data_IF_933787433446
#
_entry.id   IF_933787433446
#
_cell.length_a   1.000
_cell.length_b   1.000
_cell.length_c   1.000
_cell.angle_alpha   90.00
_cell.angle_beta   90.00
_cell.angle_gamma   90.00
#
_symmetry.space_group_name_H-M   'P 1'
#
loop_
_entity.id
_entity.type
_entity.pdbx_description
1 polymer ?
#
# COMPACT_ATOMS: atom_id res chain seq x y z
N UNK A 1 3.02 -22.25 -62.39
CA UNK A 1 3.91 -22.47 -61.75
C UNK A 1 3.81 -20.46 -61.64
N UNK A 2 3.54 -19.79 -60.59
CA UNK A 2 4.02 -18.49 -60.39
C UNK A 2 3.46 -17.69 -59.29
N UNK A 3 4.53 -17.42 -58.34
CA UNK A 3 4.83 -17.12 -57.40
C UNK A 3 4.69 -15.94 -56.59
N UNK A 4 4.15 -16.21 -55.23
CA UNK A 4 3.87 -15.06 -54.34
C UNK A 4 4.55 -13.94 -54.33
N UNK A 5 3.46 -12.85 -54.19
CA UNK A 5 3.70 -11.20 -53.95
C UNK A 5 2.80 -11.15 -52.79
N UNK A 6 3.32 -11.20 -51.45
CA UNK A 6 3.32 -10.37 -50.11
C UNK A 6 3.79 -8.70 -49.83
N UNK A 7 2.80 -8.35 -50.64
CA UNK A 7 3.24 -6.48 -50.18
C UNK A 7 2.13 -5.93 -48.90
N UNK A 8 1.65 -6.41 -48.17
CA UNK A 8 1.21 -5.43 -46.98
C UNK A 8 2.74 -4.51 -46.85
N UNK A 9 2.16 -3.57 -46.75
CA UNK A 9 2.92 -2.17 -46.42
C UNK A 9 2.40 -0.70 -46.76
N UNK A 10 2.08 0.51 -45.63
CA UNK A 10 2.04 1.26 -45.74
C UNK A 10 1.15 2.15 -46.24
N UNK A 11 -0.01 2.58 -44.88
CA UNK A 11 -0.68 4.01 -44.88
C UNK A 11 -0.98 4.28 -43.60
N UNK A 12 -1.34 5.34 -43.29
CA UNK A 12 -1.20 5.89 -41.92
C UNK A 12 -0.56 6.00 -40.60
N UNK A 13 0.33 6.76 -40.88
CA UNK A 13 1.60 7.28 -39.75
C UNK A 13 2.07 8.35 -39.64
N UNK A 14 1.07 9.37 -40.10
CA UNK A 14 1.48 10.47 -39.47
C UNK A 14 0.22 11.60 -39.21
N UNK A 15 0.25 11.71 -37.77
CA UNK A 15 -0.59 13.01 -37.19
C UNK A 15 -0.53 12.40 -35.62
N UNK A 16 0.25 12.43 -35.13
CA UNK A 16 0.13 13.29 -33.39
C UNK A 16 1.25 13.40 -32.91
N UNK A 17 2.85 13.73 -33.25
CA UNK A 17 3.99 13.23 -32.71
C UNK A 17 4.12 14.70 -31.75
N UNK A 18 3.67 15.78 -31.48
CA UNK A 18 3.72 16.97 -30.86
C UNK A 18 3.00 16.91 -29.79
N UNK A 19 1.78 16.24 -29.54
CA UNK A 19 1.85 16.49 -28.33
C UNK A 19 2.33 14.96 -27.32
N UNK A 20 2.91 13.95 -27.72
CA UNK A 20 3.68 13.09 -26.54
C UNK A 20 4.97 13.21 -26.53
N UNK A 21 5.00 14.33 -27.19
CA UNK A 21 6.91 14.45 -26.55
C UNK A 21 6.95 15.93 -25.64
N UNK A 22 5.49 16.41 -25.11
CA UNK A 22 5.71 17.26 -24.17
C UNK A 22 5.17 16.84 -22.83
N UNK A 23 4.50 15.76 -23.16
CA UNK A 23 4.44 14.31 -21.56
C UNK A 23 5.32 13.45 -21.46
N UNK A 24 6.13 13.76 -22.48
CA UNK A 24 7.40 12.89 -21.41
C UNK A 24 8.29 13.03 -20.40
N UNK A 25 8.25 14.82 -20.16
CA UNK A 25 9.39 15.03 -19.26
C UNK A 25 8.63 15.52 -18.04
N UNK A 26 7.47 15.82 -18.21
CA UNK A 26 6.64 15.71 -16.65
C UNK A 26 6.57 13.71 -16.09
N UNK A 27 6.54 12.96 -17.32
CA UNK A 27 6.42 11.55 -16.63
C UNK A 27 7.81 10.57 -16.39
N UNK A 28 9.14 11.44 -16.24
CA UNK A 28 10.25 11.09 -15.47
C UNK A 28 10.15 11.72 -13.98
N UNK A 29 10.16 12.84 -14.02
CA UNK A 29 10.67 13.43 -12.29
C UNK A 29 9.62 13.09 -11.79
N UNK A 30 8.57 12.87 -11.64
CA UNK A 30 7.70 12.45 -10.61
C UNK A 30 7.58 11.01 -10.76
N UNK A 31 7.82 10.52 -11.29
CA UNK A 31 8.32 8.93 -11.67
C UNK A 31 9.69 8.60 -10.77
N UNK A 32 10.60 9.47 -11.25
CA UNK A 32 11.98 9.20 -10.16
C UNK A 32 12.25 9.53 -8.75
N UNK A 33 11.05 10.80 -8.37
CA UNK A 33 10.72 10.74 -7.35
C UNK A 33 10.61 9.64 -6.42
N UNK A 34 9.08 9.04 -7.27
CA UNK A 34 8.43 7.49 -6.56
C UNK A 34 9.47 6.39 -6.93
N UNK A 35 10.29 6.20 -7.54
CA UNK A 35 11.44 5.07 -7.39
C UNK A 35 12.07 5.60 -6.41
N UNK A 36 12.77 7.28 -5.79
CA UNK A 36 13.47 6.77 -5.19
C UNK A 36 12.74 6.28 -3.40
N UNK A 37 12.02 7.00 -3.52
CA UNK A 37 10.69 6.78 -2.25
C UNK A 37 10.41 5.64 -1.88
N UNK A 38 10.42 4.96 -2.94
CA UNK A 38 10.01 3.45 -3.09
C UNK A 38 10.91 2.22 -2.93
N UNK A 39 12.54 2.97 -2.83
CA UNK A 39 13.61 2.31 -2.30
C UNK A 39 14.31 2.91 -1.45
N UNK A 40 13.26 3.60 -0.94
CA UNK A 40 14.02 3.74 0.38
C UNK A 40 15.59 5.37 0.48
N UNK A 41 15.62 5.63 -0.88
CA UNK A 41 16.15 6.55 -0.90
C UNK A 41 15.74 8.42 -0.83
N UNK A 42 14.87 7.83 0.64
CA UNK A 42 14.22 8.98 0.95
C UNK A 42 14.95 10.64 0.54
N UNK A 43 16.34 10.31 0.87
CA UNK A 43 16.87 11.73 0.71
C UNK A 43 17.28 12.56 -1.10
N UNK A 44 17.58 11.49 -1.73
CA UNK A 44 17.44 11.79 -3.12
C UNK A 44 16.42 11.93 -3.75
N UNK A 45 14.98 11.47 -2.94
CA UNK A 45 13.67 11.76 -3.35
C UNK A 45 13.14 13.22 -3.08
N UNK A 46 13.56 13.32 -1.66
CA UNK A 46 13.28 15.09 -1.16
C UNK A 46 14.13 16.37 -2.24
N UNK A 47 15.58 15.85 -2.24
CA UNK A 47 16.31 16.90 -2.85
C UNK A 47 15.08 16.71 -4.47
N UNK A 48 15.02 15.78 -4.97
CA UNK A 48 14.43 15.92 -6.28
C UNK A 48 12.84 16.98 -6.67
N UNK A 49 12.31 16.72 -5.43
CA UNK A 49 11.06 17.55 -5.22
C UNK A 49 11.48 18.72 -4.72
N UNK A 50 12.89 19.47 -3.81
CA UNK A 50 13.22 20.67 -3.81
C UNK A 50 13.95 21.42 -5.02
N UNK A 51 14.45 20.37 -5.96
CA UNK A 51 15.13 21.07 -6.92
C UNK A 51 14.08 21.70 -8.09
N UNK A 52 13.05 21.04 -7.84
CA UNK A 52 11.97 21.47 -9.05
C UNK A 52 10.73 21.68 -8.36
N UNK A 53 10.95 22.62 -7.31
CA UNK A 53 9.96 23.57 -6.92
C UNK A 53 8.66 23.50 -6.15
N UNK A 54 8.60 21.60 -6.03
CA UNK A 54 7.77 20.94 -5.32
C UNK A 54 7.96 20.92 -3.75
N UNK A 55 8.79 21.32 -2.96
CA UNK A 55 8.85 21.13 -1.51
C UNK A 55 8.14 22.19 -0.87
N UNK A 56 7.69 22.49 -0.19
CA UNK A 56 6.59 23.24 0.42
C UNK A 56 7.19 23.14 1.68
N UNK A 57 7.54 24.68 2.78
CA UNK A 57 7.62 24.85 3.88
C UNK A 57 6.75 25.96 4.90
N UNK A 58 5.85 25.93 5.25
CA UNK A 58 5.58 26.84 6.52
C UNK A 58 5.91 26.55 8.26
N UNK A 59 5.61 27.74 8.98
CA UNK A 59 6.40 27.89 10.48
C UNK A 59 5.40 27.14 10.95
N UNK A 60 4.24 26.73 10.45
CA UNK A 60 3.12 25.84 11.08
C UNK A 60 2.51 24.80 10.57
N UNK A 61 1.32 23.90 11.27
CA UNK A 61 0.92 23.09 10.34
C UNK A 61 -0.25 23.96 9.15
N UNK A 62 -1.46 24.43 10.31
CA UNK A 62 -2.09 25.77 9.68
C UNK A 62 -1.78 26.36 8.69
N UNK A 63 -0.38 26.88 8.68
CA UNK A 63 -0.41 27.76 7.40
C UNK A 63 0.06 26.81 6.48
N UNK A 64 0.51 25.69 6.20
CA UNK A 64 0.96 24.67 5.46
C UNK A 64 -0.44 23.98 4.70
N UNK A 65 -1.36 24.03 5.83
CA UNK A 65 -2.49 23.63 5.34
C UNK A 65 -2.96 24.47 4.30
N UNK A 66 -3.30 26.00 5.03
CA UNK A 66 -4.07 27.06 4.15
C UNK A 66 -3.03 27.18 2.78
N UNK A 67 -1.55 27.05 2.74
CA UNK A 67 -1.02 27.23 1.56
C UNK A 67 -1.32 26.10 0.45
N UNK A 68 -1.57 24.69 1.20
CA UNK A 68 -1.71 23.43 0.32
C UNK A 68 -3.58 23.91 -0.54
N UNK A 69 -4.49 24.02 0.72
CA UNK A 69 -5.54 24.65 -0.62
C UNK A 69 -5.26 25.32 -1.12
N UNK A 70 -4.69 26.77 -0.59
CA UNK A 70 -4.77 28.04 -1.66
C UNK A 70 -3.79 27.25 -3.30
N UNK A 71 -2.92 26.60 -2.98
CA UNK A 71 -2.27 26.04 -3.96
C UNK A 71 -3.29 24.89 -5.20
N UNK A 72 -4.75 24.49 -4.39
CA UNK A 72 -5.41 23.14 -5.09
C UNK A 72 -6.50 24.31 -5.30
N UNK A 73 -7.13 25.28 -4.56
CA UNK A 73 -7.88 26.52 -5.59
C UNK A 73 -7.51 26.54 -6.73
N UNK A 74 -6.08 27.25 -6.83
CA UNK A 74 -5.31 27.92 -7.93
C UNK A 74 -4.70 26.95 -9.25
N UNK A 75 -5.43 25.30 -9.21
CA UNK A 75 -4.82 24.05 -9.84
C UNK A 75 -5.68 24.96 -11.01
N UNK A 76 -5.30 24.45 -12.19
CA UNK A 76 -5.85 24.51 -13.59
C UNK A 76 -6.30 22.97 -13.89
N UNK A 77 -6.43 21.88 -13.64
CA UNK A 77 -6.72 20.58 -13.49
C UNK A 77 -8.38 20.36 -13.06
N UNK A 78 -9.16 19.53 -13.98
CA UNK A 78 -10.29 19.75 -13.13
C UNK A 78 -10.87 19.01 -11.90
N UNK A 79 -11.44 19.39 -10.89
CA UNK A 79 -11.89 18.78 -9.74
C UNK A 79 -11.52 17.20 -9.75
N UNK A 80 -11.52 16.12 -10.43
CA UNK A 80 -11.76 15.20 -9.99
C UNK A 80 -10.31 14.80 -10.36
N UNK A 81 -9.33 15.27 -11.05
CA UNK A 81 -7.80 15.31 -11.69
C UNK A 81 -7.58 15.74 -10.43
N UNK A 82 -7.37 16.23 -9.29
CA UNK A 82 -6.96 16.65 -8.11
C UNK A 82 -7.22 15.88 -6.42
N UNK A 83 -6.01 15.84 -5.96
CA UNK A 83 -6.00 14.58 -4.82
C UNK A 83 -4.99 15.43 -3.83
N UNK A 84 -5.63 15.53 -2.51
CA UNK A 84 -4.70 15.55 -1.26
C UNK A 84 -4.64 14.18 -0.35
N UNK A 85 -3.63 14.13 -0.39
CA UNK A 85 -2.83 13.16 0.38
C UNK A 85 -2.33 13.77 2.07
N UNK A 86 -2.76 12.88 2.73
CA UNK A 86 -2.26 13.95 4.46
C UNK A 86 -2.74 12.85 5.61
N UNK A 87 -2.45 12.86 6.82
CA UNK A 87 -2.38 12.30 7.53
C UNK A 87 -4.30 12.45 8.40
N UNK A 88 -5.03 11.16 9.01
CA UNK A 88 -6.21 11.13 8.98
C UNK A 88 -7.18 12.41 9.47
N UNK A 89 -6.28 13.12 10.69
CA UNK A 89 -7.36 14.61 11.39
C UNK A 89 -6.85 15.22 10.73
N UNK A 90 -5.71 15.84 9.60
CA UNK A 90 -5.30 16.49 8.55
C UNK A 90 -6.59 16.78 7.49
N UNK A 91 -6.57 15.10 7.11
CA UNK A 91 -7.81 14.58 5.96
C UNK A 91 -8.82 15.09 6.38
N UNK A 92 -9.46 14.67 7.36
CA UNK A 92 -10.78 15.16 8.03
C UNK A 92 -10.94 16.52 8.36
N UNK A 93 -10.29 17.48 8.23
CA UNK A 93 -10.10 18.82 7.97
C UNK A 93 -9.97 19.33 6.63
N UNK A 94 -9.26 18.95 5.95
CA UNK A 94 -8.82 19.31 4.51
C UNK A 94 -10.14 19.23 3.78
N UNK A 95 -11.04 17.83 4.13
CA UNK A 95 -11.83 17.96 3.07
C UNK A 95 -13.12 18.91 3.52
N UNK A 96 -13.23 19.74 4.69
CA UNK A 96 -14.46 20.27 5.42
C UNK A 96 -13.81 21.49 4.98
N UNK A 97 -13.02 21.96 5.02
CA UNK A 97 -12.00 23.24 4.21
C UNK A 97 -12.47 23.29 2.94
N UNK A 98 -11.89 22.35 2.10
CA UNK A 98 -12.33 22.47 0.76
C UNK A 98 -13.87 22.44 0.18
N UNK A 99 -14.63 21.96 1.07
CA UNK A 99 -16.22 21.64 0.52
C UNK A 99 -16.90 23.06 1.42
N UNK A 100 -16.31 23.51 2.18
CA UNK A 100 -17.04 25.21 2.47
C UNK A 100 -16.36 26.05 1.34
N UNK A 101 -15.40 25.87 1.22
CA UNK A 101 -14.75 27.27 0.43
C UNK A 101 -15.80 27.05 -1.03
N UNK A 102 -16.03 25.31 -1.38
CA UNK A 102 -16.87 25.17 -2.53
C UNK A 102 -18.34 25.49 -2.39
N UNK A 103 -19.01 25.67 -1.07
CA UNK A 103 -20.25 26.12 -0.59
C UNK A 103 -19.84 27.65 -1.04
N UNK A 104 -19.01 28.20 -0.28
CA UNK A 104 -19.16 29.68 -0.50
C UNK A 104 -18.83 30.14 -2.42
N UNK A 105 -17.97 29.62 -2.96
CA UNK A 105 -17.70 29.94 -4.32
C UNK A 105 -19.07 29.29 -5.70
N UNK A 106 -19.53 28.78 -4.45
CA UNK A 106 -21.23 28.22 -5.55
C UNK A 106 -20.58 27.01 -6.53
N UNK A 107 -20.02 26.40 -6.08
CA UNK A 107 -20.11 25.09 -6.69
C UNK A 107 -20.51 23.75 -6.20
N UNK A 108 -20.68 23.98 -4.65
CA UNK A 108 -21.66 22.97 -4.10
C UNK A 108 -22.94 24.17 -3.86
N UNK A 109 -23.96 23.80 -4.26
CA UNK A 109 -25.75 24.23 -4.28
C UNK A 109 -26.49 22.98 -4.02
N UNK A 110 -27.78 23.72 -3.37
CA UNK A 110 -29.05 22.57 -2.95
C UNK A 110 -29.10 22.55 -1.94
N UNK A 111 -29.95 21.17 -1.89
CA UNK A 111 -30.14 20.49 -0.13
C UNK A 111 -28.65 19.99 0.36
N UNK A 112 -28.53 20.08 1.39
CA UNK A 112 -27.87 19.23 2.44
C UNK A 112 -28.26 18.42 3.21
N UNK A 113 -27.31 16.91 3.12
CA UNK A 113 -28.16 16.06 3.97
C UNK A 113 -27.20 15.25 4.80
N UNK A 114 -27.76 14.89 6.41
CA UNK A 114 -26.91 14.63 7.37
C UNK A 114 -26.91 12.96 7.20
N UNK A 115 -25.85 12.46 7.07
CA UNK A 115 -25.70 11.15 7.32
C UNK A 115 -25.31 10.86 8.52
N UNK A 116 -26.26 9.93 9.20
CA UNK A 116 -25.01 8.95 10.57
C UNK A 116 -23.87 8.31 9.65
N UNK A 117 -23.00 8.35 10.63
CA UNK A 117 -21.96 7.75 10.07
C UNK A 117 -21.40 7.09 11.32
N UNK A 118 -21.86 7.07 12.57
CA UNK A 118 -21.26 6.51 13.61
C UNK A 118 -22.06 6.58 14.70
N UNK A 119 -22.47 5.45 15.42
CA UNK A 119 -23.53 5.53 16.83
C UNK A 119 -24.30 4.63 17.12
N UNK A 120 -23.90 3.97 18.52
CA UNK A 120 -24.32 3.63 19.59
C UNK A 120 -24.24 4.46 20.79
N UNK A 121 -23.13 4.96 21.52
CA UNK A 121 -22.73 6.13 22.44
C UNK A 121 -22.50 7.38 21.73
N UNK A 122 -22.18 7.93 20.92
CA UNK A 122 -22.18 9.43 19.85
C UNK A 122 -22.39 9.37 18.89
N UNK A 123 -24.10 9.68 18.42
CA UNK A 123 -23.72 9.88 17.20
C UNK A 123 -22.90 10.78 16.15
N UNK A 124 -22.26 10.34 15.58
CA UNK A 124 -21.12 11.27 14.52
C UNK A 124 -22.03 11.29 13.09
N UNK A 125 -22.10 12.81 12.77
CA UNK A 125 -22.86 13.11 11.14
C UNK A 125 -22.02 13.73 10.27
N UNK A 126 -22.06 13.14 9.15
CA UNK A 126 -21.19 13.79 7.89
C UNK A 126 -22.50 14.12 7.19
N UNK A 127 -22.12 15.67 6.36
CA UNK A 127 -23.25 16.70 5.73
C UNK A 127 -22.57 16.35 4.10
N UNK A 128 -23.70 15.84 3.49
CA UNK A 128 -23.30 15.57 1.62
C UNK A 128 -24.03 16.25 1.13
N UNK A 129 -23.77 16.81 -0.36
CA UNK A 129 -24.00 17.67 -1.09
C UNK A 129 -24.18 16.95 -2.44
N UNK A 130 -25.01 17.60 -3.63
CA UNK A 130 -24.89 16.98 -5.05
C UNK A 130 -23.74 17.68 -5.33
N UNK A 131 -22.68 17.12 -6.11
CA UNK A 131 -21.26 18.07 -6.27
C UNK A 131 -20.40 17.09 -5.70
N UNK A 132 -20.49 16.60 -3.97
CA UNK A 132 -19.21 16.45 -3.19
C UNK A 132 -18.34 14.99 -3.68
N UNK A 133 -17.42 15.67 -3.88
CA UNK A 133 -16.34 14.29 -3.66
C UNK A 133 -16.59 13.11 -2.81
N UNK A 134 -16.23 11.88 -3.55
CA UNK A 134 -16.21 11.03 -2.02
C UNK A 134 -15.26 10.12 -2.61
N UNK A 135 -14.99 8.73 -1.57
CA UNK A 135 -14.02 7.63 -1.77
C UNK A 135 -14.83 7.07 -1.06
N UNK A 136 -15.66 5.71 -1.60
CA UNK A 136 -15.61 4.65 -1.28
C UNK A 136 -15.03 3.61 -0.32
N UNK A 137 -15.06 3.41 1.45
CA UNK A 137 -14.52 2.06 1.93
C UNK A 137 -14.81 1.08 1.90
N UNK A 138 -15.76 0.67 1.16
CA UNK A 138 -16.34 -0.64 0.88
C UNK A 138 -16.36 -1.25 -0.60
N UNK A 139 -16.25 -2.49 -0.57
CA UNK A 139 -16.10 -3.69 -1.99
C UNK A 139 -17.77 -4.16 -1.61
N UNK A 140 -18.53 -3.92 -3.11
CA UNK A 140 -19.77 -4.12 -3.26
C UNK A 140 -19.23 -4.89 -4.66
N UNK A 141 -19.55 -6.24 -4.88
CA UNK A 141 -19.66 -6.98 -6.10
C UNK A 141 -20.54 -6.95 -7.12
N UNK A 142 -21.95 -6.62 -6.64
CA UNK A 142 -23.63 -5.96 -7.28
C UNK A 142 -23.06 -4.65 -8.02
N UNK A 143 -22.89 -3.73 -7.03
CA UNK A 143 -22.97 -2.60 -7.51
C UNK A 143 -21.82 -2.07 -8.16
N UNK A 144 -20.24 -3.27 -8.52
CA UNK A 144 -19.04 -3.14 -8.96
C UNK A 144 -18.67 -1.88 -8.57
N UNK A 145 -18.33 -1.73 -6.74
CA UNK A 145 -17.46 -0.59 -6.41
C UNK A 145 -16.45 -1.27 -5.67
N UNK A 146 -15.16 -0.55 -5.76
CA UNK A 146 -14.10 -0.98 -5.37
C UNK A 146 -14.00 -0.08 -4.34
N UNK A 147 -13.53 -1.05 -2.98
CA UNK A 147 -12.78 -0.11 -1.81
C UNK A 147 -11.67 0.91 -2.81
N UNK A 148 -11.84 2.52 -1.62
CA UNK A 148 -11.12 3.79 -2.68
C UNK A 148 -11.27 3.82 -3.69
N UNK A 149 -12.08 3.53 -4.46
CA UNK A 149 -12.46 4.21 -5.89
C UNK A 149 -13.36 5.69 -5.43
N UNK A 150 -12.82 6.86 -5.90
CA UNK A 150 -13.22 8.17 -6.09
C UNK A 150 -14.54 8.25 -6.74
N UNK A 151 -15.53 8.79 -6.48
CA UNK A 151 -16.90 9.67 -7.25
C UNK A 151 -16.87 10.63 -6.65
N UNK A 152 -17.68 11.44 -7.65
CA UNK A 152 -18.81 12.52 -7.36
C UNK A 152 -20.60 12.44 -6.91
N UNK A 153 -20.92 12.92 -6.34
CA UNK A 153 -22.23 12.57 -5.78
C UNK A 153 -23.36 13.82 -6.99
N UNK A 154 -23.68 12.88 -7.75
CA UNK A 154 -24.39 13.13 -8.87
C UNK A 154 -26.42 13.64 -8.11
N UNK A 155 -26.81 13.14 -7.65
CA UNK A 155 -28.03 13.12 -6.75
C UNK A 155 -28.06 12.58 -5.52
N UNK A 156 -29.15 13.35 -4.67
CA UNK A 156 -29.18 12.53 -3.26
C UNK A 156 -30.75 13.00 -2.87
N UNK A 157 -31.23 11.69 -2.66
CA UNK A 157 -32.47 11.83 -2.04
C UNK A 157 -32.80 11.11 -0.68
N UNK A 158 -33.70 11.18 0.12
CA UNK A 158 -33.64 10.90 1.43
C UNK A 158 -33.30 8.98 1.70
N UNK A 159 -33.40 8.50 0.45
CA UNK A 159 -33.13 6.66 0.51
C UNK A 159 -32.35 6.55 -0.65
N UNK A 160 -31.55 7.32 -1.29
CA UNK A 160 -31.02 6.75 -2.71
C UNK A 160 -30.06 8.03 -2.97
N UNK A 161 -28.91 7.41 -3.05
CA UNK A 161 -27.31 8.01 -3.81
C UNK A 161 -27.43 7.60 -4.59
N UNK A 162 -27.30 8.35 -6.18
CA UNK A 162 -26.49 8.34 -7.43
C UNK A 162 -25.01 8.92 -7.13
N UNK A 163 -23.70 8.38 -7.43
CA UNK A 163 -22.67 9.20 -7.99
C UNK A 163 -22.31 8.48 -8.76
N UNK A 164 -20.94 9.26 -9.58
CA UNK A 164 -20.46 8.74 -10.51
C UNK A 164 -19.08 8.94 -10.47
N UNK A 165 -18.44 7.48 -10.91
CA UNK A 165 -17.39 7.39 -10.75
C UNK A 165 -16.63 7.74 -11.21
N UNK A 166 -14.67 7.95 -10.92
CA UNK A 166 -13.91 9.01 -12.12
C UNK A 166 -13.89 7.91 -13.47
N UNK A 167 -14.26 6.84 -13.52
CA UNK A 167 -14.31 5.76 -14.81
C UNK A 167 -15.51 6.15 -15.50
N UNK A 168 -16.14 6.64 -14.98
CA UNK A 168 -17.71 6.94 -15.92
C UNK A 168 -18.87 6.53 -15.28
N UNK A 169 -18.78 5.91 -14.24
CA UNK A 169 -19.87 4.51 -14.08
C UNK A 169 -20.76 5.31 -13.47
N UNK A 170 -21.56 5.32 -13.53
CA UNK A 170 -23.01 5.74 -12.57
C UNK A 170 -23.36 4.68 -11.64
N UNK A 171 -23.39 4.90 -10.23
CA UNK A 171 -23.65 4.09 -9.14
C UNK A 171 -24.67 4.35 -8.39
N UNK A 172 -25.69 3.78 -8.02
CA UNK A 172 -26.84 4.07 -7.44
C UNK A 172 -26.69 2.67 -5.79
N UNK A 173 -27.04 3.42 -5.09
CA UNK A 173 -26.73 2.79 -3.73
C UNK A 173 -27.28 3.67 -2.34
N UNK A 174 -27.26 2.53 -1.29
CA UNK A 174 -28.78 2.99 0.04
C UNK A 174 -27.36 3.56 1.20
N UNK A 175 -27.59 4.60 1.42
CA UNK A 175 -26.61 5.07 2.29
C UNK A 175 -26.02 4.35 3.72
N UNK A 176 -27.31 3.54 4.39
CA UNK A 176 -27.00 2.45 5.04
C UNK A 176 -26.42 1.15 5.19
N UNK A 177 -26.15 0.78 3.97
CA UNK A 177 -25.06 -0.31 3.41
C UNK A 177 -23.77 0.09 2.72
N UNK A 178 -23.73 1.46 1.79
CA UNK A 178 -22.43 1.56 1.34
C UNK A 178 -21.58 1.88 2.07
N UNK A 179 -20.28 1.88 2.81
CA UNK A 179 -19.32 3.13 3.76
C UNK A 179 -19.23 4.20 2.62
N UNK A 180 -19.24 5.03 2.57
CA UNK A 180 -17.86 6.24 1.92
C UNK A 180 -17.87 7.79 3.26
N UNK A 181 -16.96 8.18 2.80
CA UNK A 181 -16.51 8.74 3.04
C UNK A 181 -16.18 10.53 2.07
N UNK A 182 -15.81 11.70 2.44
CA UNK A 182 -15.36 12.53 1.53
C UNK A 182 -14.09 12.50 0.77
N UNK A 183 -13.88 12.58 -0.48
CA UNK A 183 -12.93 12.19 -1.43
C UNK A 183 -11.64 13.74 -1.88
N UNK A 184 -11.79 15.06 -1.20
CA UNK A 184 -11.02 15.97 -1.51
C UNK A 184 -9.50 15.47 -1.15
N UNK A 185 -9.19 14.99 -0.04
CA UNK A 185 -8.00 14.70 0.74
C UNK A 185 -8.57 12.99 1.51
N UNK A 186 -7.41 12.36 1.30
CA UNK A 186 -7.05 10.59 1.51
C UNK A 186 -5.88 10.52 2.60
N UNK A 187 -6.15 9.23 3.85
CA UNK A 187 -4.76 8.83 3.72
C UNK A 187 -4.02 7.79 3.13
N UNK A 188 -4.89 7.42 2.09
CA UNK A 188 -4.61 5.77 1.36
C UNK A 188 -5.53 6.08 0.11
N UNK A 189 -4.95 5.99 -1.13
CA UNK A 189 -5.54 5.77 -2.50
C UNK A 189 -4.85 4.60 -2.88
N UNK A 190 -6.04 4.04 -3.87
CA UNK A 190 -5.79 3.06 -4.73
C UNK A 190 -5.34 3.65 -6.17
N UNK A 191 -3.81 3.51 -6.93
CA UNK A 191 -3.80 3.91 -7.92
C UNK A 191 -4.38 3.09 -9.20
N UNK A 192 -4.54 2.31 -9.22
CA UNK A 192 -5.25 1.58 -9.96
C UNK A 192 -6.86 2.12 -10.86
N UNK A 193 -7.77 2.49 -9.01
CA UNK A 193 -9.17 3.78 -9.75
C UNK A 193 -8.72 4.91 -9.91
N UNK A 194 -7.92 5.51 -9.24
CA UNK A 194 -7.69 6.91 -9.37
C UNK A 194 -6.71 7.55 -9.72
N UNK A 195 -6.04 7.37 -11.22
CA UNK A 195 -5.49 8.30 -11.84
C UNK A 195 -5.81 10.00 -11.81
N UNK A 196 -4.29 10.19 -10.80
CA UNK A 196 -4.27 12.25 -10.52
C UNK A 196 -3.57 12.75 -11.32
N UNK A 197 -3.64 14.18 -12.08
CA UNK A 197 -2.56 14.52 -12.52
C UNK A 197 -2.61 15.87 -11.29
N UNK A 198 -2.76 16.33 -10.46
CA UNK A 198 -2.54 17.08 -9.22
C UNK A 198 -2.56 16.80 -8.17
N UNK A 199 -1.32 16.41 -7.39
CA UNK A 199 -0.84 15.59 -6.22
C UNK A 199 -0.50 16.42 -5.06
N UNK A 200 -1.31 16.46 -3.93
CA UNK A 200 -1.22 17.65 -3.17
C UNK A 200 -0.63 16.44 -1.56
N UNK A 201 0.74 16.63 -1.31
CA UNK A 201 0.83 15.73 -0.18
C UNK A 201 1.26 16.60 1.11
N UNK A 202 0.75 16.41 2.21
CA UNK A 202 1.08 16.95 3.43
C UNK A 202 1.71 16.14 4.31
N UNK A 203 2.89 16.41 4.65
CA UNK A 203 3.69 15.74 5.86
C UNK A 203 3.57 16.59 7.19
N UNK A 204 2.84 15.68 8.03
CA UNK A 204 3.26 16.13 9.61
C UNK A 204 3.88 15.28 10.97
N UNK A 205 4.13 15.10 11.43
CA UNK A 205 4.13 14.67 12.93
C UNK A 205 4.49 13.18 12.51
N UNK A 206 5.45 12.62 11.69
CA UNK A 206 6.09 11.66 11.55
C UNK A 206 5.71 10.59 10.26
N UNK A 207 4.10 11.20 10.18
CA UNK A 207 3.28 9.76 9.29
C UNK A 207 4.00 10.06 7.63
N UNK A 208 4.56 8.90 7.55
CA UNK A 208 5.08 8.29 6.18
C UNK A 208 4.11 8.26 5.49
N UNK A 209 4.84 8.32 4.10
CA UNK A 209 3.87 8.05 2.76
C UNK A 209 3.81 6.66 2.40
N UNK A 210 2.52 6.07 2.27
CA UNK A 210 2.15 4.34 2.33
C UNK A 210 2.69 4.04 0.43
N UNK A 211 2.89 3.43 0.27
CA UNK A 211 3.39 2.55 -0.87
C UNK A 211 2.55 3.10 -2.29
N UNK A 212 1.31 3.07 -1.74
CA UNK A 212 0.02 3.29 -2.92
C UNK A 212 0.12 4.44 -3.32
N UNK A 213 0.03 5.67 -2.32
CA UNK A 213 0.49 6.81 -2.66
C UNK A 213 1.81 7.79 -3.16
N UNK A 214 3.02 6.39 -2.83
CA UNK A 214 4.25 6.91 -3.69
C UNK A 214 3.98 6.67 -5.57
N UNK A 215 2.95 5.58 -5.37
CA UNK A 215 2.69 4.78 -6.77
C UNK A 215 1.87 6.49 -7.42
N UNK A 216 1.08 6.98 -6.66
CA UNK A 216 0.29 7.98 -7.32
C UNK A 216 0.83 9.20 -7.75
N UNK A 217 2.42 9.57 -6.78
CA UNK A 217 3.18 10.54 -6.91
C UNK A 217 3.91 10.47 -8.21
N UNK A 218 4.11 9.05 -8.53
CA UNK A 218 4.54 8.97 -9.56
C UNK A 218 4.20 8.71 -11.21
N UNK A 219 2.47 8.91 -11.04
CA UNK A 219 1.94 9.07 -12.35
C UNK A 219 1.56 10.25 -12.52
N UNK A 220 1.42 11.29 -11.23
CA UNK A 220 1.02 12.67 -11.64
C UNK A 220 1.36 13.72 -12.33
N UNK A 221 1.12 14.91 -12.92
CA UNK A 221 1.19 15.69 -13.91
C UNK A 221 1.89 16.43 -12.78
N UNK A 222 1.45 16.86 -11.50
CA UNK A 222 2.29 17.70 -10.87
C UNK A 222 2.41 17.38 -9.25
N UNK A 223 3.10 17.25 -8.18
CA UNK A 223 3.17 16.97 -6.95
C UNK A 223 3.89 18.45 -6.40
N UNK A 224 3.36 18.72 -5.29
CA UNK A 224 4.00 19.35 -3.78
C UNK A 224 3.96 18.31 -2.67
N UNK A 225 4.82 18.63 -2.24
CA UNK A 225 4.82 17.96 -0.19
C UNK A 225 4.99 19.49 0.10
N UNK A 226 4.03 19.22 0.98
CA UNK A 226 3.96 20.61 2.46
C UNK A 226 4.35 20.30 3.65
N UNK A 227 5.27 20.60 4.16
CA UNK A 227 6.12 20.15 6.11
C UNK A 227 5.83 21.66 6.85
N UNK A 228 5.49 21.57 7.73
CA UNK A 228 5.71 22.46 8.61
C UNK A 228 6.97 22.75 9.50
N UNK A 229 7.18 23.42 9.61
CA UNK A 229 8.91 23.78 10.78
C UNK A 229 8.71 23.28 12.18
N UNK A 230 7.41 23.79 12.85
CA UNK A 230 7.39 23.37 13.99
C UNK A 230 7.33 22.18 14.46
N UNK A 231 6.79 21.25 13.47
CA UNK A 231 6.94 19.74 13.88
C UNK A 231 8.21 18.83 12.96
N UNK A 232 8.41 19.85 11.93
CA UNK A 232 9.73 18.78 11.22
C UNK A 232 11.15 19.74 11.29
N UNK A 233 11.12 20.47 12.07
CA UNK A 233 11.83 22.03 11.77
C UNK A 233 12.94 22.40 10.53
N UNK A 234 13.26 20.89 9.95
CA UNK A 234 14.27 21.72 8.51
C UNK A 234 13.81 20.35 7.66
N UNK A 235 14.48 20.32 6.23
CA UNK A 235 14.42 19.10 5.52
C UNK A 235 14.96 17.99 6.03
N UNK A 236 16.43 18.29 6.90
CA UNK A 236 16.80 16.88 7.09
C UNK A 236 16.17 16.06 8.22
N UNK A 237 15.27 17.08 8.82
CA UNK A 237 14.31 15.97 9.97
C UNK A 237 13.32 15.46 9.03
N UNK A 238 12.74 16.40 8.21
CA UNK A 238 11.88 15.53 7.33
C UNK A 238 12.33 14.15 6.52
N UNK A 239 13.53 14.37 6.10
CA UNK A 239 14.21 12.89 5.29
C UNK A 239 13.99 11.53 6.66
N UNK A 240 14.80 12.34 7.35
CA UNK A 240 14.87 11.70 8.95
C UNK A 240 13.56 10.65 9.39
N UNK A 241 12.31 11.46 9.38
CA UNK A 241 10.92 11.29 9.36
C UNK A 241 10.28 10.33 8.87
N UNK A 242 10.55 10.49 7.34
CA UNK A 242 10.60 9.78 6.49
C UNK A 242 10.73 8.38 6.26
N UNK A 243 12.15 7.82 6.31
CA UNK A 243 12.92 7.28 6.00
C UNK A 243 12.42 6.55 7.79
N UNK A 244 12.43 6.79 8.98
CA UNK A 244 11.92 5.99 10.31
C UNK A 244 10.52 5.32 9.87
N UNK A 245 9.64 5.95 9.08
CA UNK A 245 8.54 5.80 8.89
C UNK A 245 8.51 4.51 7.93
N UNK A 246 9.15 4.58 6.91
CA UNK A 246 9.27 3.63 5.49
C UNK A 246 9.56 2.42 6.52
N UNK A 247 10.82 2.41 7.56
CA UNK A 247 11.51 1.31 7.89
C UNK A 247 10.64 0.55 9.02
N UNK A 248 9.93 1.07 9.96
CA UNK A 248 8.74 0.81 10.60
C UNK A 248 7.54 0.01 10.07
N UNK A 249 7.27 0.79 8.46
CA UNK A 249 6.04 0.06 7.39
C UNK A 249 7.00 -1.26 7.24
N UNK A 250 8.46 -1.51 6.89
CA UNK A 250 8.51 -2.61 6.43
C UNK A 250 8.79 -3.64 7.88
N UNK A 251 9.37 -3.20 8.65
CA UNK A 251 9.52 -4.27 9.74
C UNK A 251 8.05 -4.70 10.35
N UNK A 252 7.24 -3.89 10.35
CA UNK A 252 5.79 -4.05 10.48
C UNK A 252 5.21 -4.96 9.20
N UNK A 253 5.57 -5.30 8.49
CA UNK A 253 5.31 -6.53 7.27
C UNK A 253 6.22 -7.38 7.53
N UNK A 254 7.23 -7.36 7.70
CA UNK A 254 7.93 -8.84 8.38
C UNK A 254 7.43 -9.23 9.37
N UNK A 255 7.34 -8.56 10.51
CA UNK A 255 6.99 -9.04 11.77
C UNK A 255 5.20 -9.65 11.38
N UNK A 256 4.30 -9.39 10.57
CA UNK A 256 3.50 -9.88 10.12
C UNK A 256 3.21 -11.50 9.48
N UNK A 257 4.28 -10.85 8.36
CA UNK A 257 4.76 -12.22 7.20
C UNK A 257 5.80 -13.47 8.35
N UNK A 258 5.89 -13.36 9.38
CA UNK A 258 6.55 -14.20 10.10
C UNK A 258 5.64 -14.48 11.13
N UNK A 259 4.52 -13.65 11.78
CA UNK A 259 3.50 -13.83 12.20
C UNK A 259 2.83 -15.53 11.47
N UNK A 260 2.54 -14.83 9.83
CA UNK A 260 1.91 -15.91 9.30
C UNK A 260 2.05 -17.21 9.27
N UNK A 261 3.49 -17.00 8.38
CA UNK A 261 4.06 -18.01 8.65
C UNK A 261 4.64 -19.32 9.54
N UNK A 262 4.61 -18.38 11.26
CA UNK A 262 4.78 -19.28 12.66
C UNK A 262 3.54 -19.76 12.44
N UNK A 263 2.29 -19.38 11.96
CA UNK A 263 1.40 -20.17 12.29
C UNK A 263 0.73 -20.90 11.12
N UNK A 264 0.76 -20.90 9.71
CA UNK A 264 1.42 -22.16 8.91
C UNK A 264 2.07 -23.30 9.19
N UNK A 265 3.62 -22.96 9.69
CA UNK A 265 4.22 -23.91 10.48
C UNK A 265 3.29 -24.26 11.36
N UNK A 266 3.38 -24.03 12.42
CA UNK A 266 2.31 -24.75 13.59
C UNK A 266 1.11 -25.69 13.19
N UNK A 267 0.70 -24.69 12.33
CA UNK A 267 -0.76 -25.90 11.38
C UNK A 267 0.04 -27.25 10.97
N UNK A 268 0.75 -26.66 9.96
CA UNK A 268 1.30 -28.07 9.00
C UNK A 268 2.14 -28.65 10.10
N UNK A 269 2.58 -28.57 11.39
CA UNK A 269 3.07 -29.30 12.10
C UNK A 269 2.23 -29.86 13.08
N UNK A 270 1.61 -29.74 13.28
CA UNK A 270 -0.12 -30.41 13.53
C UNK A 270 -0.99 -31.07 13.00
N UNK A 271 -0.87 -30.74 11.91
CA UNK A 271 -1.41 -32.13 10.30
C UNK A 271 -0.28 -32.76 10.27
N UNK A 272 1.11 -32.55 10.61
CA UNK A 272 1.74 -33.84 10.74
C UNK A 272 1.59 -34.81 11.72
N UNK A 273 1.63 -33.99 13.12
CA UNK A 273 0.74 -34.76 14.15
C UNK A 273 -0.63 -35.70 13.89
N UNK A 274 -1.21 -35.05 13.29
CA UNK A 274 -2.89 -35.75 13.12
C UNK A 274 -2.23 -36.70 12.07
N UNK A 275 -1.71 -36.79 10.85
CA UNK A 275 -1.49 -37.34 10.10
C UNK A 275 -0.52 -38.79 10.43
N UNK A 276 -0.19 -38.72 11.22
CA UNK A 276 1.17 -39.92 11.89
C UNK A 276 0.18 -40.77 12.84
N UNK A 277 -0.95 -40.45 13.21
CA UNK A 277 -2.20 -40.82 13.94
C UNK A 277 -3.16 -41.94 12.92
N UNK A 278 -2.62 -41.76 12.00
CA UNK A 278 -3.65 -42.30 10.42
C UNK A 278 -3.18 -43.60 10.29
N UNK A 279 -1.78 -44.16 10.85
CA UNK A 279 -1.00 -45.60 10.34
C UNK A 279 -0.72 -45.83 12.14
N UNK A 280 -1.31 -46.24 12.55
CA UNK A 280 -0.24 -46.69 14.15
C UNK A 280 0.46 -48.12 13.35
N UNK A 281 1.43 -47.49 13.51
CA UNK A 281 2.60 -48.62 13.78
C UNK A 281 2.48 -49.47 14.64
N UNK A 282 2.30 -50.48 14.65
CA UNK A 282 2.28 -51.61 15.81
C UNK A 282 3.67 -51.48 16.26
N UNK A 283 3.93 -51.48 18.07
CA UNK A 283 4.94 -51.62 18.20
C UNK A 283 6.07 -52.31 18.24
N UNK A 284 5.61 -53.97 16.95
CA UNK A 284 6.66 -53.97 16.15
C UNK A 284 7.25 -53.60 14.96
N UNK A 285 6.40 -53.06 14.35
CA UNK A 285 7.06 -51.97 13.26
C UNK A 285 7.74 -50.65 13.93
N UNK A 286 7.30 -49.85 14.69
CA UNK A 286 8.16 -49.11 15.79
C UNK A 286 9.74 -49.64 16.06
N UNK A 287 9.39 -51.05 16.63
CA UNK A 287 10.84 -51.45 17.09
C UNK A 287 11.74 -51.59 15.54
N UNK A 288 11.08 -52.32 14.92
CA UNK A 288 12.36 -52.83 13.47
C UNK A 288 12.98 -51.40 13.01
N UNK A 289 11.67 -49.78 12.86
CA UNK A 289 12.49 -48.89 12.75
C UNK A 289 13.41 -48.58 13.22
N UNK A 290 13.94 -48.90 14.52
CA UNK A 290 14.42 -48.01 16.30
C UNK A 290 15.62 -49.16 15.43
N UNK A 291 15.56 -50.41 15.31
CA UNK A 291 16.86 -51.55 15.04
C UNK A 291 17.43 -50.95 13.40
N UNK A 292 16.52 -50.96 12.67
CA UNK A 292 17.09 -50.48 11.55
C UNK A 292 18.28 -48.89 11.51
N UNK A 293 17.58 -47.66 12.38
CA UNK A 293 17.67 -46.89 12.45
C UNK A 293 19.62 -47.14 13.43
N UNK A 294 19.58 -47.95 14.26
CA UNK A 294 20.51 -48.35 15.34
C UNK A 294 21.71 -48.99 14.58
N UNK A 295 21.10 -49.83 13.87
CA UNK A 295 22.07 -50.69 12.49
C UNK A 295 22.90 -49.65 11.50
N UNK A 296 22.34 -48.66 10.88
CA UNK A 296 22.37 -48.07 9.97
C UNK A 296 23.57 -46.71 10.66
N UNK A 297 23.31 -46.52 11.99
CA UNK A 297 23.92 -45.87 12.72
C UNK A 297 25.52 -46.45 13.40
N UNK A 298 25.41 -47.31 13.31
CA UNK A 298 26.53 -48.45 13.51
C UNK A 298 27.54 -48.44 12.66
N UNK A 299 27.00 -48.93 11.30
CA UNK A 299 27.18 -48.88 10.48
C UNK A 299 28.36 -48.00 9.96
N UNK A 300 27.72 -46.31 9.86
CA UNK A 300 28.74 -45.17 9.75
C UNK A 300 29.50 -44.40 10.61
N UNK A 301 28.93 -45.26 12.21
CA UNK A 301 30.18 -45.44 13.22
C UNK A 301 31.44 -45.76 12.68
N UNK A 302 31.06 -47.05 12.07
CA UNK A 302 32.34 -47.53 11.47
C UNK A 302 33.42 -47.58 10.15
N UNK A 303 32.65 -47.41 9.18
CA UNK A 303 33.07 -46.69 8.15
C UNK A 303 33.78 -45.31 8.81
N UNK A 304 33.34 -44.54 9.72
CA UNK A 304 34.20 -43.07 10.06
C UNK A 304 35.21 -43.33 10.88
N UNK A 305 35.13 -44.46 11.79
CA UNK A 305 35.43 -44.45 13.03
C UNK A 305 36.36 -45.66 12.81
N UNK A 306 36.63 -46.33 11.65
CA UNK A 306 36.87 -47.87 11.85
C UNK A 306 36.59 -49.34 12.58
N UNK A 307 36.89 -50.04 12.86
CA UNK A 307 36.59 -51.16 13.59
C UNK A 307 36.01 -50.94 15.06
N UNK A 308 35.06 -50.97 15.94
CA UNK A 308 35.07 -50.26 17.29
C UNK A 308 35.82 -51.81 18.38
N UNK A 309 36.73 -51.34 18.97
CA UNK A 309 37.00 -51.56 20.30
C UNK A 309 35.97 -52.61 20.99
N UNK A 310 36.68 -54.43 20.68
CA UNK A 310 35.35 -55.35 21.13
C UNK A 310 36.00 -55.56 22.76
N UNK A 311 36.98 -54.73 23.02
CA UNK A 311 37.27 -55.33 24.84
C UNK A 311 36.17 -54.22 25.59
N UNK A 312 36.19 -52.97 24.78
CA UNK A 312 35.22 -51.86 25.57
C UNK A 312 33.95 -51.26 25.39
N UNK A 313 33.19 -52.15 24.12
CA UNK A 313 32.26 -52.14 23.78
C UNK A 313 31.53 -53.21 24.45
N UNK A 314 30.52 -52.78 25.03
CA UNK A 314 29.27 -54.13 26.16
C UNK A 314 28.13 -53.65 25.59
N UNK A 315 26.54 -54.87 25.57
CA UNK A 315 25.29 -54.25 25.52
C UNK A 315 24.77 -53.56 24.92
N UNK A 316 24.96 -53.59 23.12
CA UNK A 316 25.05 -52.98 21.96
C UNK A 316 25.40 -51.57 21.87
N UNK A 317 26.62 -50.92 22.69
CA UNK A 317 27.05 -49.77 22.85
C UNK A 317 28.42 -49.87 22.21
N UNK A 318 28.92 -49.57 20.97
CA UNK A 318 30.17 -49.43 20.58
C UNK A 318 30.90 -48.05 20.97
N UNK A 319 32.01 -48.46 21.18
CA UNK A 319 32.91 -47.83 21.52
C UNK A 319 34.45 -48.03 21.28
N UNK A 320 35.23 -46.42 20.48
CA UNK A 320 36.41 -46.36 19.82
C UNK A 320 37.25 -45.92 21.24
N UNK A 321 38.66 -46.95 21.38
CA UNK A 321 40.09 -46.09 21.93
C UNK A 321 40.35 -44.45 21.35
N UNK A 322 40.21 -43.92 22.42
CA UNK A 322 40.40 -42.29 21.99
C UNK A 322 42.19 -42.37 21.84
N UNK A 323 42.29 -42.00 20.86
CA UNK A 323 43.79 -42.62 20.29
C UNK A 323 44.96 -40.60 21.06
N UNK A 324 44.99 -40.40 22.71
CA UNK A 324 45.36 -40.02 23.24
C UNK A 324 46.72 -39.83 22.36
N UNK A 325 47.49 -39.53 21.94
CA UNK A 325 48.69 -39.69 21.78
C UNK A 325 49.49 -38.33 21.62
N UNK A 326 49.58 -37.23 22.37
CA UNK A 326 50.70 -36.66 22.52
C UNK A 326 51.69 -35.99 21.15
N UNK A 327 51.92 -34.51 21.20
CA UNK A 327 52.80 -33.94 20.97
C UNK A 327 52.94 -33.47 19.52
#
# INVERSE_FOLDING_TARGET
MTDKINDSNNFNNIHNSKTDIENSKANSLNHNVAVKLINGDIADGIVLLSDNNSLRADNTLKESINQLINDWKNSKFELQDRLIIAGHKEAENINQNIRNYMKENGDLKGPEYSILISGAESKKYANYMAGDRIIFQTNDKDLQIQNSEFATLVSIDENKFVAKTDTGKDISFDLNKISFKHGYATTVCNPQTAVKKDVYVLHNNGVGIESSNISMIGSADQVRLYYNVQATKNVANLIEQLSTAKTDFINLKEENNDVQANEVRQYQSAQNYRKNDYYSNSEEDLQKLRDAIAYRADTIACDLLGDPNKRLSKYGKLRWETLAKYK
#
